data_IF_387985738585
#
_entry.id   IF_387985738585
#
_cell.length_a   1.000
_cell.length_b   1.000
_cell.length_c   1.000
_cell.angle_alpha   90.00
_cell.angle_beta   90.00
_cell.angle_gamma   90.00
#
_symmetry.space_group_name_H-M   'P 1'
#
loop_
_entity.id
_entity.type
_entity.pdbx_description
1 polymer ?
#
# COMPACT_ATOMS: atom_id res chain seq x y z
N UNK A 1 -23.08 -8.37 6.65
CA UNK A 1 -21.74 -8.48 7.26
C UNK A 1 -21.38 -8.09 6.44
N UNK A 2 -20.06 -7.01 7.11
CA UNK A 2 -19.07 -6.99 6.08
C UNK A 2 -17.47 -6.65 7.28
N UNK A 3 -16.62 -7.20 6.25
CA UNK A 3 -15.46 -7.31 6.66
C UNK A 3 -14.63 -6.70 5.45
N UNK A 4 -14.09 -5.21 5.40
CA UNK A 4 -13.36 -4.85 4.63
C UNK A 4 -12.65 -3.48 5.37
N UNK A 5 -11.02 -3.68 5.13
CA UNK A 5 -10.18 -2.60 4.97
C UNK A 5 -9.21 -2.14 4.01
N UNK A 6 -9.64 -0.77 4.00
CA UNK A 6 -9.13 -0.01 2.79
C UNK A 6 -7.95 0.70 3.50
N UNK A 7 -6.91 0.68 2.72
CA UNK A 7 -5.63 1.64 2.67
C UNK A 7 -5.11 2.48 2.10
N UNK A 8 -4.83 3.21 2.47
CA UNK A 8 -3.49 3.71 1.21
C UNK A 8 -2.20 4.63 1.92
N UNK A 9 -1.46 3.83 1.73
CA UNK A 9 -0.16 4.13 2.96
C UNK A 9 1.59 3.59 1.72
N UNK A 10 2.48 3.78 2.35
CA UNK A 10 3.53 3.19 1.60
C UNK A 10 4.12 2.17 2.01
N UNK A 11 4.68 1.47 1.50
CA UNK A 11 4.87 0.22 1.45
C UNK A 11 6.72 0.08 2.66
N UNK A 12 6.35 -0.26 3.35
CA UNK A 12 7.63 -0.44 4.51
C UNK A 12 9.06 -1.42 4.24
N UNK A 13 8.48 -2.31 3.49
CA UNK A 13 9.42 -3.26 3.21
C UNK A 13 9.05 -3.96 1.79
N UNK A 14 10.45 -4.46 1.54
CA UNK A 14 10.04 -5.22 -0.41
C UNK A 14 9.31 -6.33 -0.16
N UNK A 15 8.15 -6.50 -1.05
CA UNK A 15 7.67 -7.65 -0.21
C UNK A 15 7.98 -9.16 -0.64
N UNK A 16 7.97 -9.85 0.34
CA UNK A 16 8.37 -11.14 0.54
C UNK A 16 7.44 -12.47 -0.37
N UNK A 17 7.72 -12.67 -1.28
CA UNK A 17 7.22 -13.89 -2.02
C UNK A 17 7.40 -15.19 -1.05
N UNK A 18 6.20 -16.00 -0.98
CA UNK A 18 6.54 -17.47 -0.13
C UNK A 18 5.73 -18.07 -1.13
N UNK A 19 6.31 -19.93 -1.75
CA UNK A 19 5.69 -20.34 -2.44
C UNK A 19 5.13 -21.76 -1.63
N UNK A 20 4.35 -22.21 -1.28
CA UNK A 20 3.85 -23.70 -0.41
C UNK A 20 3.61 -24.78 -1.59
N UNK A 21 3.81 -25.73 -0.83
CA UNK A 21 4.01 -27.06 -1.02
C UNK A 21 3.24 -27.76 -2.13
N UNK A 22 2.05 -26.35 -2.19
CA UNK A 22 0.70 -27.20 -3.28
C UNK A 22 1.47 -26.36 -4.49
N UNK A 23 1.88 -25.12 -4.32
CA UNK A 23 2.61 -24.34 -5.12
C UNK A 23 1.67 -23.27 -6.02
N UNK A 24 0.90 -22.93 -4.70
CA UNK A 24 0.61 -21.35 -4.54
C UNK A 24 1.14 -20.39 -3.54
N UNK A 25 1.27 -19.18 -4.12
CA UNK A 25 2.26 -18.18 -3.46
C UNK A 25 1.06 -17.44 -2.71
N UNK A 26 1.86 -16.22 -1.44
CA UNK A 26 1.83 -15.19 -0.78
C UNK A 26 2.55 -14.17 -1.27
N UNK A 27 1.94 -13.26 -1.14
CA UNK A 27 3.05 -12.04 -1.25
C UNK A 27 2.76 -11.38 0.22
N UNK A 28 3.74 -10.98 1.04
CA UNK A 28 3.69 -10.91 2.39
C UNK A 28 4.27 -8.87 2.63
N UNK A 29 3.89 -8.12 2.85
CA UNK A 29 4.46 -6.85 3.29
C UNK A 29 3.63 -5.76 4.29
N UNK A 30 4.55 -4.82 4.43
CA UNK A 30 4.01 -4.28 5.78
C UNK A 30 3.74 -2.81 5.08
N UNK A 31 2.85 -2.43 5.29
CA UNK A 31 2.11 -0.66 4.79
C UNK A 31 1.80 0.18 5.91
N UNK A 32 2.45 1.35 5.55
CA UNK A 32 2.52 2.30 6.57
C UNK A 32 1.14 3.26 6.43
N UNK A 33 0.75 3.40 7.06
CA UNK A 33 -0.13 5.17 6.93
C UNK A 33 0.30 5.72 7.98
N UNK A 34 0.50 6.92 8.10
CA UNK A 34 0.69 8.40 8.44
C UNK A 34 -0.34 9.22 8.84
N UNK A 35 -0.69 9.90 10.12
CA UNK A 35 -1.07 10.69 10.21
C UNK A 35 -0.29 11.93 10.58
N UNK A 36 -0.45 13.16 10.66
CA UNK A 36 0.12 14.50 10.49
C UNK A 36 -1.18 15.21 11.03
N UNK A 37 -0.64 15.67 12.39
CA UNK A 37 -1.45 17.30 12.86
C UNK A 37 -0.37 17.98 13.32
N UNK A 38 -0.92 19.26 13.78
CA UNK A 38 -0.24 20.37 14.42
C UNK A 38 -0.69 20.32 15.46
N UNK A 39 -0.04 20.55 16.66
CA UNK A 39 0.23 20.69 18.13
C UNK A 39 -0.20 21.93 18.38
N UNK A 40 -1.31 21.86 19.15
CA UNK A 40 -2.13 23.12 19.16
C UNK A 40 -1.24 24.05 20.64
N UNK A 41 -0.75 23.02 21.30
CA UNK A 41 0.39 23.95 22.31
C UNK A 41 1.42 24.03 21.84
N UNK A 42 2.12 23.92 21.09
CA UNK A 42 3.84 23.90 20.77
C UNK A 42 4.04 24.60 19.45
N UNK A 43 2.50 23.96 18.77
CA UNK A 43 2.25 24.37 17.08
C UNK A 43 3.65 23.99 16.08
N UNK A 44 3.88 22.44 16.80
CA UNK A 44 5.24 21.69 16.09
C UNK A 44 4.04 20.87 15.46
N UNK A 45 4.62 20.19 14.10
CA UNK A 45 4.27 19.07 13.77
C UNK A 45 4.67 17.71 13.83
N UNK A 46 3.27 16.98 14.20
CA UNK A 46 3.22 15.99 14.72
C UNK A 46 2.74 14.47 13.88
N UNK A 47 3.23 13.68 13.87
CA UNK A 47 3.07 12.56 13.26
C UNK A 47 3.18 11.11 14.06
N UNK A 48 2.23 10.09 13.55
CA UNK A 48 1.81 9.45 14.33
C UNK A 48 2.01 7.42 13.09
N UNK A 49 2.24 6.65 13.08
CA UNK A 49 2.46 6.07 12.33
C UNK A 49 1.66 4.55 12.10
N UNK A 50 1.05 3.56 11.79
CA UNK A 50 0.76 2.30 12.35
C UNK A 50 1.00 1.51 11.25
N UNK A 51 1.74 0.74 11.50
CA UNK A 51 2.11 -0.13 10.37
C UNK A 51 0.46 -1.35 9.71
N UNK A 52 0.41 -1.55 8.95
CA UNK A 52 -0.30 -2.27 8.55
C UNK A 52 0.87 -3.87 7.90
N UNK A 53 -0.07 -4.94 8.36
CA UNK A 53 0.76 -6.21 7.58
C UNK A 53 -0.41 -7.20 6.81
N UNK A 54 -0.16 -6.91 5.23
CA UNK A 54 -1.06 -7.14 4.29
C UNK A 54 -0.20 -8.31 3.34
N UNK A 55 -1.48 -9.35 3.62
CA UNK A 55 -0.90 -10.71 2.75
C UNK A 55 -2.12 -10.83 1.45
N UNK A 56 -1.10 -11.21 0.34
CA UNK A 56 -1.79 -11.13 -0.65
C UNK A 56 -1.59 -12.87 -1.57
N UNK A 57 -3.56 -13.34 -1.63
CA UNK A 57 -2.68 -14.56 -2.05
C UNK A 57 -3.70 -14.57 -3.45
N UNK A 58 -4.09 -13.83 -4.04
CA UNK A 58 -4.60 -13.58 -5.54
C UNK A 58 -3.48 -13.74 -6.51
N UNK A 59 -3.19 -14.57 -7.00
CA UNK A 59 -2.55 -14.56 -8.23
C UNK A 59 -1.95 -13.52 -9.16
N UNK A 60 -3.63 -12.95 -8.93
CA UNK A 60 -3.08 -12.20 -10.65
C UNK A 60 -2.37 -10.71 -9.60
N UNK A 61 -2.88 -10.26 -8.05
CA UNK A 61 -2.37 -9.37 -7.90
C UNK A 61 -0.98 -9.80 -7.07
N UNK A 62 -0.63 -11.47 -6.95
CA UNK A 62 0.83 -11.32 -6.83
C UNK A 62 1.64 -10.87 -8.35
N UNK A 63 1.19 -11.16 -8.99
CA UNK A 63 2.07 -10.68 -10.15
C UNK A 63 2.27 -8.99 -10.30
N UNK A 64 0.85 -8.59 -9.68
CA UNK A 64 1.52 -7.31 -9.56
C UNK A 64 2.36 -6.67 -8.35
N UNK A 65 2.23 -7.27 -8.00
CA UNK A 65 3.21 -7.06 -6.07
C UNK A 65 4.35 -7.36 -6.73
N UNK A 66 5.24 -8.22 -7.18
CA UNK A 66 6.40 -8.70 -7.75
C UNK A 66 6.75 -7.78 -8.90
N UNK A 67 6.13 -7.21 -9.52
CA UNK A 67 6.80 -6.51 -10.96
C UNK A 67 6.69 -5.13 -10.47
N UNK A 68 5.65 -4.28 -9.20
CA UNK A 68 5.72 -2.79 -9.61
C UNK A 68 5.55 -2.57 -8.12
N UNK A 69 5.53 -3.15 -6.60
CA UNK A 69 5.51 -3.07 -5.48
C UNK A 69 6.57 -3.34 -4.98
N UNK A 70 7.24 -2.37 -4.63
CA UNK A 70 8.62 -1.92 -3.39
C UNK A 70 8.96 -1.02 -2.24
N UNK A 71 9.73 -1.14 -1.37
CA UNK A 71 9.80 -0.45 -0.52
C UNK A 71 9.50 1.08 -0.79
N UNK A 72 8.95 1.82 -0.24
CA UNK A 72 8.42 2.94 -0.41
C UNK A 72 7.55 3.37 -1.49
N UNK A 73 6.46 2.34 -1.98
CA UNK A 73 5.82 2.77 -3.59
C UNK A 73 4.98 2.86 -2.28
N UNK A 74 3.50 3.90 -2.88
CA UNK A 74 2.34 4.38 -2.70
C UNK A 74 1.27 3.58 -3.13
N UNK A 75 0.91 2.75 -2.19
CA UNK A 75 -0.36 1.79 -2.99
C UNK A 75 -1.61 2.23 -2.37
N UNK A 76 -2.49 1.76 -2.85
CA UNK A 76 -4.16 1.65 -2.37
C UNK A 76 -4.43 0.09 -2.35
N UNK A 77 -4.62 -0.65 -0.87
CA UNK A 77 -5.39 -2.12 -1.12
C UNK A 77 -6.70 -1.68 -0.43
N UNK A 78 -7.48 -2.81 -0.96
CA UNK A 78 -8.54 -3.25 -0.24
C UNK A 78 -8.67 -4.59 0.19
N UNK A 79 -8.74 -5.27 1.31
CA UNK A 79 -8.91 -6.51 1.71
C UNK A 79 -9.79 -6.90 2.56
N UNK A 80 -9.50 -7.80 3.51
CA UNK A 80 -10.80 -8.20 4.79
C UNK A 80 -9.29 -8.39 5.76
N UNK A 81 -9.87 -8.32 7.00
CA UNK A 81 -8.94 -8.23 8.29
C UNK A 81 -9.57 -9.19 8.80
N UNK A 82 -8.20 -10.62 9.27
CA UNK A 82 -8.02 -11.48 9.57
C UNK A 82 -7.14 -12.03 10.06
N UNK A 83 -7.44 -12.48 11.55
CA UNK A 83 -6.61 -12.45 12.73
C UNK A 83 -6.59 -14.26 12.68
N UNK A 84 -4.75 -14.56 12.75
CA UNK A 84 -4.49 -15.89 12.49
C UNK A 84 -3.82 -16.51 14.31
N UNK A 85 -4.27 -17.20 14.39
CA UNK A 85 -3.30 -17.59 15.97
C UNK A 85 -2.23 -18.55 15.43
N UNK A 86 -1.04 -19.09 16.03
CA UNK A 86 -0.15 -19.94 16.30
C UNK A 86 0.48 -20.28 17.21
N UNK A 87 1.37 -21.22 17.79
CA UNK A 87 1.91 -21.27 19.06
C UNK A 87 3.25 -21.33 18.67
N UNK A 88 3.84 -20.51 19.35
CA UNK A 88 5.28 -20.54 19.07
C UNK A 88 5.97 -21.65 19.45
N UNK A 89 7.44 -22.25 19.46
CA UNK A 89 8.63 -23.17 19.85
C UNK A 89 8.32 -23.40 21.79
N UNK A 90 8.38 -22.08 22.11
CA UNK A 90 7.99 -22.01 23.77
C UNK A 90 6.45 -22.72 23.82
N UNK A 91 5.69 -22.96 23.09
CA UNK A 91 4.57 -22.61 23.62
C UNK A 91 3.74 -22.02 23.61
N UNK A 92 3.69 -20.77 23.57
CA UNK A 92 3.14 -19.22 23.52
C UNK A 92 2.26 -19.38 22.22
N UNK A 93 1.19 -18.57 22.85
CA UNK A 93 -0.11 -18.52 21.60
C UNK A 93 0.38 -16.81 21.30
N UNK A 94 0.59 -16.96 20.05
CA UNK A 94 0.69 -15.73 19.61
C UNK A 94 -0.70 -15.82 18.37
N UNK A 95 -0.52 -14.23 18.08
CA UNK A 95 -1.98 -14.06 16.79
C UNK A 95 -1.24 -12.69 16.28
N UNK A 96 -1.79 -12.45 15.08
CA UNK A 96 -1.44 -11.52 14.12
C UNK A 96 -2.37 -11.29 13.15
N UNK A 97 -2.97 -10.16 13.50
CA UNK A 97 -4.03 -9.77 12.39
C UNK A 97 -3.39 -8.55 11.08
N UNK A 98 -4.10 -9.02 10.06
CA UNK A 98 -3.79 -9.10 8.79
C UNK A 98 -4.74 -8.20 8.01
N UNK A 99 -4.23 -7.50 6.65
CA UNK A 99 -5.20 -7.45 5.40
C UNK A 99 -5.15 -8.36 4.79
N UNK A 100 -5.66 -9.26 4.45
CA UNK A 100 -6.06 -10.15 3.46
C UNK A 100 -6.44 -9.95 2.06
N UNK A 101 -5.54 -10.08 1.05
CA UNK A 101 -6.29 -9.94 -0.21
C UNK A 101 -6.38 -11.14 -0.91
N UNK A 102 -7.58 -11.66 -1.02
CA UNK A 102 -8.35 -13.16 -1.76
C UNK A 102 -9.17 -13.14 -2.59
N UNK A 103 -8.82 -13.64 -3.35
CA UNK A 103 -9.95 -13.77 -4.52
C UNK A 103 -10.37 -12.54 -5.33
N UNK A 104 -11.53 -12.37 -5.48
CA UNK A 104 -11.95 -11.10 -6.14
C UNK A 104 -12.44 -9.64 -5.23
N UNK A 105 -11.87 -10.48 -4.07
CA UNK A 105 -12.33 -9.18 -3.16
C UNK A 105 -11.27 -8.09 -3.03
N UNK A 106 -9.96 -8.59 -3.42
CA UNK A 106 -8.88 -8.03 -3.01
C UNK A 106 -8.29 -6.85 -4.12
N UNK A 107 -8.07 -5.67 -3.57
CA UNK A 107 -7.86 -4.94 -4.75
C UNK A 107 -6.24 -4.09 -4.45
N UNK A 108 -5.27 -3.70 -5.69
CA UNK A 108 -4.21 -3.12 -5.49
C UNK A 108 -4.23 -1.95 -6.13
N UNK A 109 -3.64 -1.01 -6.18
CA UNK A 109 -3.58 -0.05 -6.99
C UNK A 109 -2.73 1.12 -6.82
N UNK A 110 -1.64 0.95 -7.40
CA UNK A 110 -0.74 1.73 -7.44
C UNK A 110 -0.71 3.31 -7.77
N UNK A 111 -0.12 3.83 -6.82
CA UNK A 111 -0.39 5.28 -6.93
C UNK A 111 0.66 6.44 -6.97
N UNK A 112 1.90 5.61 -7.25
CA UNK A 112 3.17 6.54 -7.58
C UNK A 112 2.62 7.15 -8.39
N UNK A 113 3.83 8.60 -8.16
CA UNK A 113 3.77 8.77 -9.69
C UNK A 113 4.53 7.93 -10.95
N UNK A 114 4.01 8.31 -12.27
CA UNK A 114 5.10 8.03 -13.01
C UNK A 114 6.25 9.29 -13.45
N UNK A 115 6.05 10.11 -12.81
CA UNK A 115 6.64 11.24 -13.18
C UNK A 115 8.47 11.02 -14.09
N UNK A 116 8.92 10.22 -13.04
CA UNK A 116 10.19 9.66 -13.23
C UNK A 116 10.05 9.08 -14.12
N UNK A 117 9.24 8.25 -14.55
CA UNK A 117 9.48 7.15 -15.68
C UNK A 117 9.33 8.27 -17.06
N UNK A 118 8.37 8.99 -16.90
CA UNK A 118 7.88 9.92 -18.01
C UNK A 118 9.21 11.46 -18.33
N UNK A 119 9.57 11.27 -17.23
CA UNK A 119 10.72 12.70 -17.28
C UNK A 119 11.73 12.65 -18.18
N UNK A 120 11.82 11.62 -18.36
CA UNK A 120 13.02 11.55 -20.02
C UNK A 120 12.15 11.67 -20.96
N UNK A 121 11.30 11.03 -21.54
CA UNK A 121 10.14 11.33 -22.61
C UNK A 121 9.85 12.77 -22.58
N UNK A 122 9.41 13.24 -21.30
CA UNK A 122 8.67 13.96 -21.61
C UNK A 122 9.17 15.26 -22.00
N UNK A 123 10.33 15.49 -21.60
CA UNK A 123 11.30 16.32 -21.98
C UNK A 123 11.48 16.81 -23.33
N UNK A 124 11.55 15.87 -24.32
CA UNK A 124 11.38 15.60 -25.35
C UNK A 124 10.41 16.94 -25.68
N UNK A 125 9.29 16.59 -24.94
CA UNK A 125 7.91 17.07 -26.20
C UNK A 125 7.87 18.59 -24.89
N UNK A 126 8.67 19.15 -25.09
CA UNK A 126 8.56 20.22 -24.29
C UNK A 126 7.45 21.32 -24.67
N UNK A 127 6.95 21.10 -25.48
CA UNK A 127 5.91 22.11 -25.75
C UNK A 127 4.79 21.66 -25.26
N UNK A 128 4.44 20.81 -24.55
CA UNK A 128 3.27 20.67 -24.12
C UNK A 128 3.30 20.59 -22.51
N UNK A 129 3.85 21.54 -21.98
CA UNK A 129 4.18 22.16 -20.84
C UNK A 129 2.62 22.97 -20.43
N UNK A 130 2.30 23.77 -21.06
CA UNK A 130 1.30 24.53 -20.67
C UNK A 130 0.24 23.84 -20.08
N UNK A 131 0.18 22.44 -20.78
CA UNK A 131 -1.23 21.79 -19.88
C UNK A 131 -0.83 21.53 -18.80
N UNK A 132 -0.12 21.85 -18.14
CA UNK A 132 -0.29 21.75 -16.96
C UNK A 132 -0.99 22.53 -15.87
N UNK A 133 -1.24 24.03 -16.44
CA UNK A 133 -1.84 24.75 -15.54
C UNK A 133 -3.01 24.16 -15.06
N UNK A 134 -4.08 23.33 -15.67
CA UNK A 134 -5.29 22.98 -15.02
C UNK A 134 -4.93 22.35 -13.49
N UNK A 135 -4.37 22.20 -13.40
CA UNK A 135 -3.85 21.20 -12.68
C UNK A 135 -4.47 21.51 -11.24
N UNK A 136 -3.73 23.26 -10.94
CA UNK A 136 -4.68 23.42 -9.46
C UNK A 136 -5.09 23.00 -9.33
N UNK A 137 -6.13 22.88 -9.96
CA UNK A 137 -7.71 23.65 -9.77
C UNK A 137 -8.17 22.29 -9.00
N UNK A 138 -7.69 21.00 -9.20
CA UNK A 138 -8.19 20.16 -8.57
C UNK A 138 -7.77 20.55 -7.46
N UNK A 139 -7.26 20.69 -6.98
CA UNK A 139 -6.78 20.88 -5.48
C UNK A 139 -7.76 21.50 -5.22
N UNK A 140 -8.23 22.40 -5.16
CA UNK A 140 -9.73 23.30 -4.63
C UNK A 140 -10.30 22.10 -4.62
N UNK A 141 -10.52 20.93 -4.75
CA UNK A 141 -11.46 19.99 -4.27
C UNK A 141 -11.47 19.92 -3.43
N UNK A 142 -12.14 20.45 -2.71
CA UNK A 142 -12.37 20.17 -0.91
C UNK A 142 -12.70 19.00 -0.72
N UNK A 143 -13.70 18.81 -0.85
CA UNK A 143 -14.31 18.29 0.27
C UNK A 143 -13.74 18.05 1.68
#
# INVERSE_FOLDING_TARGET
MINKATLIGNVGNDPEIKTFSNGSKVANFSLATTDKWKDRNTGEMQSKTEWHKVAVFSEGLIGIVERYVKKGSKIYVEGKIQTRKWQDMSGNEKSMTEVVLKGFTGVITLLDSRESSFGGVGADRGGYAPVTKPVELNDEIPF
#
